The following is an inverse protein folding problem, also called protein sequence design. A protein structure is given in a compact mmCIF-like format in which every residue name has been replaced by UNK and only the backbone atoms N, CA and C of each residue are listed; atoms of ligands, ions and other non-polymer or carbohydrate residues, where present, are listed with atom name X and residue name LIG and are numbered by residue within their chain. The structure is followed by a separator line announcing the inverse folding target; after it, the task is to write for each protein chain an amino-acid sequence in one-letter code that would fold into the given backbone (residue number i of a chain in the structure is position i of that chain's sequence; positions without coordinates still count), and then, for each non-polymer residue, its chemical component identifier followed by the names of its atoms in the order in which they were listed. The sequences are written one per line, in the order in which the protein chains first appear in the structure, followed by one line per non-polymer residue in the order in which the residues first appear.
data_IF_929995650473
#
_entry.id   IF_929995650473
#
_cell.length_a   1.000
_cell.length_b   1.000
_cell.length_c   1.000
_cell.angle_alpha   90.00
_cell.angle_beta   90.00
_cell.angle_gamma   90.00
#
_symmetry.space_group_name_H-M   'P 1'
#
loop_
_entity.id
_entity.type
_entity.pdbx_description
1 polymer ?
#
# COMPACT_ATOMS: atom_id res chain seq x y z
N UNK A 1 9.12 26.68 53.32
CA UNK A 1 8.34 25.63 53.70
C UNK A 1 6.72 25.63 53.48
N UNK A 2 6.67 24.41 51.85
CA UNK A 2 5.69 23.76 52.10
C UNK A 2 4.60 23.89 52.60
N UNK A 3 3.72 23.03 51.62
CA UNK A 3 3.33 22.53 50.39
C UNK A 3 1.71 22.13 50.46
N UNK A 4 1.20 21.09 49.39
CA UNK A 4 0.11 20.23 49.33
C UNK A 4 -1.35 20.86 48.29
N UNK A 5 -1.25 20.44 46.99
CA UNK A 5 -1.73 19.11 46.79
C UNK A 5 -3.06 18.88 46.73
N UNK A 6 -3.52 18.21 45.45
CA UNK A 6 -4.47 17.42 45.77
C UNK A 6 -5.70 18.01 44.55
N UNK A 7 -5.74 17.89 43.44
CA UNK A 7 -6.36 15.90 42.65
C UNK A 7 -7.89 15.94 42.59
N UNK A 8 -8.39 15.67 41.83
CA UNK A 8 -9.71 15.02 41.91
C UNK A 8 -10.32 14.88 40.40
N UNK A 9 -10.42 13.82 40.00
CA UNK A 9 -11.28 12.86 39.24
C UNK A 9 -11.08 13.53 37.48
N UNK A 10 -10.93 13.19 36.28
CA UNK A 10 -11.33 11.43 35.86
C UNK A 10 -12.37 11.31 35.40
N UNK A 11 -12.26 11.77 34.04
CA UNK A 11 -12.97 10.80 32.92
C UNK A 11 -12.94 10.90 31.81
N UNK A 12 -11.58 10.62 30.68
CA UNK A 12 -11.34 10.18 29.70
C UNK A 12 -11.41 9.10 29.13
N UNK A 13 -12.13 8.67 29.10
CA UNK A 13 -12.44 6.97 28.45
C UNK A 13 -11.57 7.01 27.27
N UNK A 14 -10.60 6.47 27.59
CA UNK A 14 -10.12 6.01 26.24
C UNK A 14 -10.12 4.53 26.74
N UNK A 15 -10.67 3.80 25.84
CA UNK A 15 -11.01 2.60 25.35
C UNK A 15 -10.27 2.35 24.55
N UNK A 16 -9.22 1.24 25.31
CA UNK A 16 -7.94 0.54 24.80
C UNK A 16 -8.78 -0.67 24.36
N UNK A 17 -9.79 -0.65 23.08
CA UNK A 17 -9.76 -1.95 22.75
C UNK A 17 -8.58 -2.52 21.66
N UNK A 18 -7.72 -3.14 22.33
CA UNK A 18 -6.47 -4.37 21.93
C UNK A 18 -6.70 -5.50 21.26
N UNK A 19 -7.16 -5.18 20.20
CA UNK A 19 -7.58 -6.04 19.18
C UNK A 19 -6.04 -5.77 18.70
N UNK A 20 -4.72 -7.14 18.99
CA UNK A 20 -3.71 -7.67 18.52
C UNK A 20 -3.80 -8.24 17.23
N UNK A 21 -4.47 -7.70 16.00
CA UNK A 21 -4.03 -7.72 14.94
C UNK A 21 -2.74 -6.89 14.48
N UNK A 22 -1.46 -7.58 13.63
CA UNK A 22 -0.98 -6.34 13.09
C UNK A 22 -1.43 -5.20 12.47
N UNK A 23 -0.78 -4.01 12.79
CA UNK A 23 -0.99 -2.36 12.24
C UNK A 23 -1.73 -2.57 11.21
N UNK A 24 -3.05 -2.25 10.42
CA UNK A 24 -3.56 -2.18 9.54
C UNK A 24 -4.11 -1.19 9.05
N UNK A 25 -4.07 -0.38 7.95
CA UNK A 25 -4.81 1.35 8.00
C UNK A 25 -5.43 0.84 6.37
N UNK A 26 -6.80 1.22 6.57
CA UNK A 26 -7.64 1.29 5.20
C UNK A 26 -7.86 2.49 5.14
N UNK A 27 -7.80 2.86 3.43
CA UNK A 27 -8.39 3.99 3.04
C UNK A 27 -9.58 4.28 2.68
N UNK A 28 -10.73 4.07 3.93
CA UNK A 28 -12.39 3.61 3.32
C UNK A 28 -12.41 4.71 2.26
N UNK A 29 -12.29 5.66 2.30
CA UNK A 29 -12.75 7.07 1.58
C UNK A 29 -11.82 6.39 -0.07
N UNK A 30 -10.97 5.82 -0.77
CA UNK A 30 -10.58 5.77 -1.36
C UNK A 30 -11.45 5.38 -2.79
N UNK A 31 -11.00 5.91 -4.24
CA UNK A 31 -11.48 5.30 -5.10
C UNK A 31 -11.95 3.76 -5.64
N UNK A 32 -11.27 3.18 -4.60
CA UNK A 32 -11.23 1.13 -4.95
C UNK A 32 -12.76 0.83 -4.26
N UNK A 33 -12.83 1.34 -3.04
CA UNK A 33 -13.89 0.86 -1.90
C UNK A 33 -14.71 1.43 -2.46
N UNK A 34 -14.96 3.15 -2.90
CA UNK A 34 -16.01 3.88 -3.78
C UNK A 34 -16.92 2.83 -4.74
N UNK A 35 -15.85 2.17 -5.50
CA UNK A 35 -15.92 1.66 -6.87
C UNK A 35 -16.57 0.02 -6.55
N UNK A 36 -16.01 -0.23 -5.56
CA UNK A 36 -16.38 -2.00 -4.57
C UNK A 36 -17.16 -1.36 -3.66
N UNK A 37 -18.54 -1.26 -3.22
CA UNK A 37 -18.97 -1.09 -2.17
C UNK A 37 -18.69 -2.47 -1.30
N UNK A 38 -18.42 -2.68 0.31
CA UNK A 38 -18.10 -4.15 0.81
C UNK A 38 -17.02 -4.62 0.31
N UNK A 39 -16.25 -4.28 -0.50
CA UNK A 39 -14.69 -5.15 -0.84
C UNK A 39 -14.13 -5.02 0.11
N UNK A 40 -13.32 -6.03 0.04
CA UNK A 40 -12.15 -6.12 1.14
C UNK A 40 -10.48 -6.43 0.65
N UNK A 41 -9.64 -5.73 1.08
CA UNK A 41 -8.26 -5.81 0.63
C UNK A 41 -7.86 -7.21 1.16
N UNK A 42 -6.84 -7.92 0.31
CA UNK A 42 -6.41 -9.23 0.60
C UNK A 42 -5.58 -9.09 1.87
N UNK A 43 -5.44 -10.20 2.68
CA UNK A 43 -4.36 -10.31 3.82
C UNK A 43 -2.93 -10.53 3.43
N UNK A 44 -2.38 -10.57 4.18
CA UNK A 44 -0.69 -10.32 3.33
C UNK A 44 -0.67 -12.09 3.33
N UNK A 45 -1.32 -13.03 4.26
CA UNK A 45 -1.38 -14.49 4.00
C UNK A 45 -1.98 -14.59 2.71
N UNK A 46 -2.93 -14.30 2.08
CA UNK A 46 -3.88 -14.66 0.85
C UNK A 46 -2.47 -14.22 -0.11
N UNK A 47 -1.60 -13.11 0.06
CA UNK A 47 -0.87 -12.53 -1.25
C UNK A 47 0.28 -13.20 -1.28
N UNK A 48 0.75 -14.02 -0.19
CA UNK A 48 1.67 -14.69 0.05
C UNK A 48 1.45 -16.11 -1.04
N UNK A 49 0.06 -16.53 -0.88
CA UNK A 49 -0.28 -17.59 -1.05
C UNK A 49 -0.89 -17.37 -2.59
N UNK A 50 -0.99 -16.25 -3.21
CA UNK A 50 -1.23 -15.85 -4.59
C UNK A 50 0.28 -15.67 -5.17
N UNK A 51 1.35 -15.23 -4.54
CA UNK A 51 2.77 -15.20 -5.25
C UNK A 51 3.58 -16.47 -5.17
N UNK A 52 3.29 -17.40 -4.14
CA UNK A 52 3.75 -18.79 -4.74
C UNK A 52 2.65 -20.04 -5.47
N UNK A 53 1.74 -19.50 -5.70
CA UNK A 53 1.24 -20.12 -6.76
C UNK A 53 1.36 -19.53 -8.15
N UNK A 54 1.89 -18.39 -8.47
CA UNK A 54 2.57 -17.98 -9.63
C UNK A 54 3.94 -18.73 -10.29
N UNK A 55 4.62 -19.69 -9.07
CA UNK A 55 5.98 -20.48 -9.41
C UNK A 55 6.93 -19.88 -9.77
N UNK A 56 7.11 -18.55 -9.83
CA UNK A 56 8.12 -17.58 -10.15
C UNK A 56 9.20 -18.11 -8.72
N UNK A 57 10.49 -18.60 -9.14
CA UNK A 57 11.39 -19.04 -8.21
C UNK A 57 11.76 -17.36 -7.46
N UNK A 58 11.80 -16.45 -7.40
CA UNK A 58 12.02 -15.24 -6.20
C UNK A 58 10.90 -14.98 -5.62
N UNK A 59 9.68 -16.22 -5.54
CA UNK A 59 8.32 -15.43 -4.51
C UNK A 59 8.94 -16.19 -3.09
N UNK A 60 10.04 -16.73 -2.89
CA UNK A 60 10.49 -17.14 -1.69
C UNK A 60 10.73 -16.12 -1.15
N UNK A 61 11.46 -15.22 -2.06
CA UNK A 61 12.81 -13.76 -1.71
C UNK A 61 11.63 -13.41 -0.50
N UNK A 62 12.17 -13.76 1.15
CA UNK A 62 11.65 -12.70 1.89
C UNK A 62 11.49 -11.22 2.46
N UNK A 63 12.58 -10.78 1.61
CA UNK A 63 12.77 -9.55 1.75
C UNK A 63 12.41 -8.41 1.01
N UNK A 64 12.11 -8.86 -0.18
CA UNK A 64 11.91 -8.16 -1.64
C UNK A 64 10.87 -8.89 -2.18
N UNK A 65 10.38 -9.79 -2.46
CA UNK A 65 9.64 -10.97 -3.17
C UNK A 65 8.75 -9.92 -4.21
N UNK A 66 8.51 -10.43 -5.39
CA UNK A 66 7.76 -9.77 -6.71
C UNK A 66 7.08 -9.33 -6.20
N UNK A 67 6.09 -8.05 -6.71
CA UNK A 67 4.85 -7.68 -6.63
C UNK A 67 3.94 -8.57 -7.48
N UNK A 68 2.67 -8.57 -6.57
CA UNK A 68 1.72 -9.20 -6.60
C UNK A 68 0.36 -8.41 -7.76
N UNK A 69 -0.37 -9.05 -8.47
CA UNK A 69 -1.05 -8.53 -9.40
C UNK A 69 -2.47 -9.30 -9.40
N UNK A 70 -3.27 -8.66 -8.80
CA UNK A 70 -4.61 -9.55 -8.56
C UNK A 70 -5.63 -9.10 -9.52
N UNK A 71 -5.53 -9.34 -10.35
CA UNK A 71 -6.61 -8.70 -11.65
C UNK A 71 -7.90 -8.59 -11.56
N UNK A 72 -8.77 -9.80 -10.93
CA UNK A 72 -9.78 -9.86 -10.37
C UNK A 72 -10.42 -8.34 -9.70
N UNK A 73 -9.51 -8.04 -8.99
CA UNK A 73 -9.43 -6.37 -8.04
C UNK A 73 -9.00 -5.25 -8.88
N UNK A 74 -8.62 -5.63 -9.77
CA UNK A 74 -7.27 -4.60 -10.31
C UNK A 74 -6.51 -3.66 -9.23
N UNK A 75 -5.63 -4.73 -8.42
CA UNK A 75 -4.63 -4.16 -7.48
C UNK A 75 -3.28 -4.82 -7.85
N UNK A 76 -2.90 -3.64 -7.58
CA UNK A 76 -1.22 -3.99 -7.29
C UNK A 76 -0.89 -3.94 -6.14
N UNK A 77 0.18 -4.86 -5.55
CA UNK A 77 0.30 -4.72 -4.09
C UNK A 77 1.86 -5.16 -3.98
N UNK A 78 2.26 -4.45 -3.55
CA UNK A 78 3.86 -4.59 -3.07
C UNK A 78 3.85 -5.17 -2.09
N UNK A 79 5.08 -5.90 -1.71
CA UNK A 79 4.78 -6.17 -0.10
C UNK A 79 6.45 -6.91 0.34
N UNK A 80 7.01 -7.15 1.46
CA UNK A 80 8.43 -7.79 1.77
C UNK A 80 8.74 -6.90 2.85
N UNK A 81 9.87 -7.30 3.37
CA UNK A 81 10.39 -6.40 4.29
C UNK A 81 11.32 -5.11 4.43
N UNK A 82 11.57 -5.01 3.00
CA UNK A 82 11.92 -3.33 2.67
C UNK A 82 10.63 -2.61 2.16
N UNK A 83 9.87 -2.78 2.16
CA UNK A 83 8.40 -2.17 1.88
C UNK A 83 8.10 -1.65 3.02
N UNK A 84 8.29 -0.36 3.22
CA UNK A 84 8.40 0.49 4.44
C UNK A 84 6.58 1.43 4.64
N UNK A 85 6.19 1.97 5.74
CA UNK A 85 5.33 2.96 5.19
C UNK A 85 5.55 4.36 4.73
N UNK A 86 6.77 4.41 4.84
CA UNK A 86 7.19 6.10 4.43
C UNK A 86 7.21 5.63 2.64
N UNK A 87 6.67 4.44 2.38
CA UNK A 87 7.07 4.63 0.94
C UNK A 87 5.82 4.47 0.56
N UNK A 88 5.21 3.59 1.60
CA UNK A 88 3.09 3.96 1.19
C UNK A 88 2.95 5.90 1.61
N UNK A 89 3.29 6.25 2.42
CA UNK A 89 3.23 7.73 3.00
C UNK A 89 4.19 8.58 1.74
N UNK A 90 5.45 8.57 1.52
CA UNK A 90 5.81 9.27 0.00
C UNK A 90 5.05 9.24 -1.06
N UNK A 91 4.07 7.88 -1.14
CA UNK A 91 3.17 7.64 -2.91
C UNK A 91 1.97 8.92 -2.48
N UNK A 92 1.33 8.91 -1.40
CA UNK A 92 0.28 9.58 -1.21
C UNK A 92 0.60 10.93 -1.48
N UNK A 93 2.16 11.72 -0.31
CA UNK A 93 2.14 12.78 -0.48
C UNK A 93 2.85 13.23 -1.89
N UNK A 94 3.09 12.45 -2.68
CA UNK A 94 3.49 12.76 -4.09
C UNK A 94 2.58 12.99 -5.04
N UNK A 95 1.40 12.22 -5.01
CA UNK A 95 0.04 12.29 -5.71
C UNK A 95 -0.77 13.37 -4.96
N UNK A 96 -0.52 13.69 -3.65
CA UNK A 96 -1.12 15.33 -3.34
C UNK A 96 -0.64 16.72 -3.66
N UNK A 97 1.06 16.31 -3.87
CA UNK A 97 1.55 17.64 -4.38
C UNK A 97 1.95 18.04 -5.93
N UNK A 98 1.52 16.43 -6.93
CA UNK A 98 1.68 16.99 -8.00
C UNK A 98 0.11 16.78 -8.71
N UNK A 99 -0.66 16.65 -8.11
CA UNK A 99 -2.09 17.30 -8.43
C UNK A 99 -2.74 16.50 -9.72
N UNK A 100 -2.23 15.74 -10.42
CA UNK A 100 -2.21 14.73 -11.65
C UNK A 100 -1.16 15.57 -13.06
N UNK A 101 -0.37 16.53 -12.43
CA UNK A 101 0.82 16.36 -13.68
C UNK A 101 1.72 15.30 -13.76
N UNK A 102 1.59 14.19 -12.91
CA UNK A 102 1.86 12.77 -12.98
C UNK A 102 1.18 12.03 -12.58
N UNK A 103 0.56 10.73 -13.34
CA UNK A 103 0.09 9.89 -12.82
C UNK A 103 0.70 8.92 -12.03
N UNK A 104 0.09 9.57 -10.65
CA UNK A 104 0.41 8.48 -9.71
C UNK A 104 -0.78 7.56 -9.06
N UNK A 105 -0.58 6.46 -9.30
CA UNK A 105 -1.53 5.53 -8.37
C UNK A 105 -2.00 5.76 -7.03
N UNK A 106 -3.17 6.07 -6.75
CA UNK A 106 -4.05 5.77 -5.31
C UNK A 106 -3.27 4.75 -4.56
N UNK A 107 -3.08 5.28 -3.03
CA UNK A 107 -2.70 3.94 -2.19
C UNK A 107 -4.07 3.91 -1.61
N UNK A 108 -4.91 2.25 -1.73
CA UNK A 108 -5.78 2.10 -0.65
C UNK A 108 -6.01 1.95 0.66
N UNK A 109 -4.06 0.88 1.27
CA UNK A 109 -4.02 0.37 2.54
C UNK A 109 -3.01 0.29 2.50
N UNK A 110 -2.64 -0.18 4.09
CA UNK A 110 -1.14 -1.02 4.01
C UNK A 110 -1.38 -1.42 5.80
N UNK A 111 -1.01 -2.74 6.00
CA UNK A 111 -0.87 -3.31 6.71
C UNK A 111 0.39 -3.96 7.15
N UNK A 112 0.91 -3.77 8.31
CA UNK A 112 2.17 -4.58 8.73
C UNK A 112 1.91 -6.86 8.75
N UNK A 113 2.40 -7.18 8.54
CA UNK A 113 2.68 -8.81 9.28
C UNK A 113 4.04 -9.01 10.00
N UNK A 114 4.13 -9.38 11.15
CA UNK A 114 5.62 -9.64 11.61
C UNK A 114 6.56 -8.38 11.21
N UNK A 115 7.62 -9.10 10.21
CA UNK A 115 8.53 -7.98 9.73
C UNK A 115 8.66 -7.80 8.29
N UNK A 116 7.18 -7.85 7.37
CA UNK A 116 6.79 -7.36 6.23
C UNK A 116 5.41 -6.53 6.10
N UNK A 117 5.64 -5.52 5.65
CA UNK A 117 4.87 -4.44 5.20
C UNK A 117 4.22 -4.51 3.65
N UNK A 118 3.21 -4.23 3.83
CA UNK A 118 2.36 -4.36 2.47
C UNK A 118 1.86 -3.22 2.05
N UNK A 119 1.85 -2.67 0.87
CA UNK A 119 0.96 -1.38 0.45
C UNK A 119 0.09 -1.75 -0.38
N UNK A 120 -1.15 -1.65 -0.81
CA UNK A 120 -2.15 -1.77 -1.86
C UNK A 120 -2.30 -0.46 -2.60
N UNK A 121 -2.27 -0.36 -4.33
CA UNK A 121 -2.21 0.57 -5.00
C UNK A 121 -3.13 -0.30 -6.17
N UNK A 122 -4.07 1.14 -7.12
CA UNK A 122 -4.80 0.77 -8.56
C UNK A 122 -3.66 -0.35 -9.10
N UNK A 123 -3.78 -1.37 -9.68
CA UNK A 123 -3.61 -1.92 -11.24
C UNK A 123 -3.83 -1.27 -12.26
N UNK A 124 -2.48 -0.18 -12.43
CA UNK A 124 -2.14 1.02 -13.75
C UNK A 124 -2.47 -0.06 -14.78
N UNK A 125 -3.53 -0.54 -16.02
CA UNK A 125 -3.22 -0.89 -17.11
C UNK A 125 -2.78 0.12 -17.38
N UNK A 126 -2.33 1.53 -17.66
CA UNK A 126 -1.61 2.11 -18.62
C UNK A 126 -0.05 2.83 -17.83
N UNK A 127 0.01 2.27 -16.54
CA UNK A 127 1.64 2.34 -16.31
C UNK A 127 2.92 1.59 -16.20
N UNK A 128 2.84 1.02 -17.33
CA UNK A 128 4.39 0.40 -17.73
C UNK A 128 5.24 1.23 -17.89
N UNK A 129 6.46 2.01 -17.12
CA UNK A 129 7.49 2.90 -17.45
C UNK A 129 8.94 1.77 -17.50
N UNK A 130 9.03 1.52 -18.74
CA UNK A 130 10.59 1.65 -18.99
C UNK A 130 11.43 2.95 -19.05
N UNK A 131 12.69 2.53 -18.24
CA UNK A 131 13.76 3.72 -18.58
C UNK A 131 14.47 3.71 -19.39
N UNK A 132 14.13 4.35 -20.32
CA UNK A 132 15.26 4.23 -21.50
C UNK A 132 16.37 5.59 -20.99
N UNK A 133 17.14 5.38 -20.39
CA UNK A 133 18.64 6.30 -20.18
C UNK A 133 18.06 7.22 -19.08
N UNK A 134 17.51 8.71 -19.33
CA UNK A 134 17.10 9.32 -18.27
C UNK A 134 15.63 10.02 -18.23
N UNK A 135 14.63 9.08 -19.36
CA UNK A 135 13.74 9.18 -19.44
C UNK A 135 12.47 8.55 -19.40
N UNK A 136 11.29 8.42 -18.52
CA UNK A 136 10.58 7.63 -18.38
C UNK A 136 9.10 7.93 -19.26
N UNK A 137 8.68 6.93 -20.19
CA UNK A 137 8.02 6.67 -21.10
C UNK A 137 6.42 5.68 -20.53
N UNK A 138 5.52 6.05 -21.30
CA UNK A 138 4.51 4.88 -21.25
C UNK A 138 4.24 3.91 -21.71
N UNK A 139 3.78 2.71 -21.74
CA UNK A 139 3.70 1.80 -22.94
C UNK A 139 3.24 1.89 -24.06
N UNK A 140 2.52 3.01 -24.20
CA UNK A 140 1.55 3.08 -25.61
C UNK A 140 2.83 4.15 -26.20
N UNK A 141 3.42 4.77 -25.56
CA UNK A 141 4.92 5.47 -26.32
C UNK A 141 5.36 4.90 -26.84
N UNK A 142 6.09 3.80 -26.28
CA UNK A 142 6.71 2.83 -27.30
C UNK A 142 6.48 2.76 -28.40
N UNK A 143 5.13 2.23 -28.76
CA UNK A 143 4.34 1.83 -29.94
C UNK A 143 4.28 3.02 -30.94
N UNK A 144 4.18 4.09 -30.64
CA UNK A 144 4.36 5.58 -31.79
C UNK A 144 6.51 5.99 -31.60
N UNK A 145 7.14 5.38 -31.40
CA UNK A 145 8.80 5.38 -31.59
C UNK A 145 9.20 4.71 -32.91
N UNK A 146 8.38 3.73 -33.04
CA UNK A 146 8.95 2.69 -34.09
C UNK A 146 8.03 3.26 -35.39
N UNK A 147 7.47 4.78 -35.79
CA UNK A 147 6.90 4.67 -37.26
C UNK A 147 8.18 5.41 -37.61
#
# INVERSE_FOLDING_TARGET
MATENTNTSRAATTSSDSSTGPPTTIYAESSFFKGHPGATLPTPAEIRAINVATGDPCTDEFDSPPPVIVRDLGLFIKYGRFVTIVEASTHIMVREKLQGEVAVPEVFGWAEDGRQVKYTCPWLREILWRKDGVRWSKKHDWLSVRS
#
